data_IF_097645348028
#
_entry.id   IF_097645348028
#
_cell.length_a   1.000
_cell.length_b   1.000
_cell.length_c   1.000
_cell.angle_alpha   90.00
_cell.angle_beta   90.00
_cell.angle_gamma   90.00
#
_symmetry.space_group_name_H-M   'P 1'
#
loop_
_entity.id
_entity.type
_entity.pdbx_description
1 polymer ?
#
# COMPACT_ATOMS: atom_id res chain seq x y z
N UNK A 1 -16.42 -12.34 5.77
CA UNK A 1 -16.93 -11.58 4.76
C UNK A 1 -15.71 -10.96 4.21
N UNK A 2 -15.18 -11.71 3.14
CA UNK A 2 -14.12 -11.43 2.41
C UNK A 2 -14.61 -10.25 1.06
N UNK A 3 -14.68 -8.99 1.40
CA UNK A 3 -15.18 -7.95 0.41
C UNK A 3 -13.72 -7.70 -0.28
N UNK A 4 -13.16 -8.77 -0.87
CA UNK A 4 -12.56 -8.09 -1.99
C UNK A 4 -13.03 -9.34 -3.45
N UNK A 5 -13.81 -8.84 -3.52
CA UNK A 5 -14.72 -8.96 -5.14
C UNK A 5 -13.70 -8.50 -6.11
N UNK A 6 -12.94 -9.73 -6.86
CA UNK A 6 -12.19 -9.68 -8.11
C UNK A 6 -12.27 -8.60 -8.90
N UNK A 7 -11.74 -7.39 -8.56
CA UNK A 7 -11.70 -6.40 -9.83
C UNK A 7 -11.40 -6.72 -11.41
N UNK A 8 -12.06 -6.73 -12.37
CA UNK A 8 -12.00 -7.34 -13.58
C UNK A 8 -10.51 -6.58 -14.01
N UNK A 9 -9.53 -7.45 -14.42
CA UNK A 9 -8.17 -7.19 -15.35
C UNK A 9 -7.91 -5.71 -15.79
N UNK A 10 -7.79 -4.91 -14.66
CA UNK A 10 -7.33 -3.42 -15.18
C UNK A 10 -5.81 -3.86 -15.10
N UNK A 11 -5.55 -3.25 -16.07
CA UNK A 11 -4.14 -2.94 -16.20
C UNK A 11 -3.65 -2.12 -14.60
N UNK A 12 -2.89 -2.91 -14.14
CA UNK A 12 -2.66 -2.29 -12.93
C UNK A 12 -2.41 -0.71 -12.56
N UNK A 13 -2.89 -0.60 -11.30
CA UNK A 13 -2.47 1.13 -11.29
C UNK A 13 -0.92 1.38 -11.62
N UNK A 14 0.47 -0.42 -10.45
CA UNK A 14 1.37 0.06 -11.08
C UNK A 14 1.76 0.21 -12.72
N UNK A 15 1.06 -0.58 -13.29
CA UNK A 15 1.16 -0.50 -15.50
C UNK A 15 1.19 0.82 -15.62
N UNK A 16 0.15 1.68 -15.06
CA UNK A 16 -0.56 2.75 -15.69
C UNK A 16 0.51 3.79 -15.21
N UNK A 17 1.19 4.06 -14.11
CA UNK A 17 2.33 4.84 -13.34
C UNK A 17 3.60 4.66 -14.20
N UNK A 18 3.67 3.19 -14.38
CA UNK A 18 5.28 2.83 -15.21
C UNK A 18 5.15 3.36 -16.81
N UNK A 19 3.96 3.67 -17.29
CA UNK A 19 3.69 3.89 -18.64
C UNK A 19 3.19 5.29 -18.98
N UNK A 20 3.61 6.41 -17.69
CA UNK A 20 2.82 7.46 -17.99
C UNK A 20 4.40 8.44 -18.45
N UNK A 21 4.33 9.36 -18.98
CA UNK A 21 5.47 9.84 -19.60
C UNK A 21 4.76 12.01 -19.62
N UNK A 22 5.18 12.29 -18.17
CA UNK A 22 4.82 13.33 -17.57
C UNK A 22 5.84 14.90 -18.76
N UNK A 23 6.41 14.27 -18.82
CA UNK A 23 8.03 14.98 -18.91
C UNK A 23 7.36 15.89 -21.05
N UNK A 24 6.66 14.84 -21.38
CA UNK A 24 6.22 14.87 -22.92
C UNK A 24 4.84 15.81 -22.76
N UNK A 25 3.99 15.87 -21.53
CA UNK A 25 2.63 16.66 -21.66
C UNK A 25 3.45 18.25 -22.55
N UNK A 26 2.43 18.57 -23.17
CA UNK A 26 2.83 19.76 -23.57
C UNK A 26 1.86 20.88 -23.03
N UNK A 27 1.08 20.66 -22.38
CA UNK A 27 0.43 21.60 -21.50
C UNK A 27 1.34 21.72 -20.22
N UNK A 28 1.89 23.19 -19.70
CA UNK A 28 2.66 23.03 -19.17
C UNK A 28 1.87 23.01 -17.49
N UNK A 29 0.82 23.59 -17.89
CA UNK A 29 -0.20 23.81 -16.29
C UNK A 29 -0.72 22.18 -16.00
N UNK A 30 -1.38 21.12 -17.18
CA UNK A 30 -1.48 20.30 -17.03
C UNK A 30 -0.23 19.29 -16.17
N UNK A 31 0.95 19.99 -17.17
CA UNK A 31 2.24 18.46 -16.79
C UNK A 31 2.06 18.91 -14.88
N UNK A 32 2.41 20.69 -14.56
CA UNK A 32 2.58 20.73 -13.06
C UNK A 32 1.60 20.46 -11.91
N UNK A 33 0.34 20.07 -12.38
CA UNK A 33 -0.88 19.56 -11.91
C UNK A 33 -0.74 18.04 -11.48
N UNK A 34 -0.28 17.14 -12.58
CA UNK A 34 0.12 15.89 -12.09
C UNK A 34 1.45 15.38 -11.35
N UNK A 35 2.36 16.67 -11.89
CA UNK A 35 3.37 16.75 -10.63
C UNK A 35 2.94 16.53 -9.73
N UNK A 36 2.48 17.60 -9.01
CA UNK A 36 1.75 17.99 -7.47
C UNK A 36 0.68 16.58 -6.82
N UNK A 37 0.10 16.04 -8.42
CA UNK A 37 -0.62 14.84 -7.64
C UNK A 37 -0.01 13.61 -7.54
N UNK A 38 1.58 13.36 -7.87
CA UNK A 38 2.01 12.20 -7.90
C UNK A 38 3.11 12.21 -6.91
N UNK A 39 3.31 13.75 -6.47
CA UNK A 39 4.18 14.17 -5.09
C UNK A 39 3.61 13.61 -3.76
N UNK A 40 1.71 14.07 -3.99
CA UNK A 40 0.82 14.00 -2.85
C UNK A 40 0.83 12.33 -2.53
N UNK A 41 0.35 11.53 -3.90
CA UNK A 41 0.37 10.50 -3.95
C UNK A 41 1.46 9.38 -2.94
N UNK A 42 2.73 9.30 -3.76
CA UNK A 42 4.23 9.07 -2.46
C UNK A 42 4.11 9.66 -1.25
N UNK A 43 3.74 10.89 -0.94
CA UNK A 43 3.46 11.13 0.35
C UNK A 43 2.54 10.21 1.25
N UNK A 44 1.46 10.53 0.20
CA UNK A 44 0.54 8.81 1.02
C UNK A 44 0.84 7.94 1.51
N UNK A 45 0.82 7.29 -0.07
CA UNK A 45 1.78 5.89 0.42
C UNK A 45 3.08 5.18 1.63
N UNK A 46 3.80 6.67 1.41
CA UNK A 46 4.72 6.46 2.64
C UNK A 46 3.99 6.60 4.04
N UNK A 47 2.88 7.53 4.30
CA UNK A 47 2.32 7.27 5.46
C UNK A 47 1.11 5.94 5.39
N UNK A 48 1.01 5.52 4.80
CA UNK A 48 0.45 3.68 4.36
C UNK A 48 1.48 2.79 4.84
N UNK A 49 2.40 3.39 4.70
CA UNK A 49 3.26 1.85 4.57
C UNK A 49 3.81 2.47 6.41
N UNK A 50 3.88 3.41 6.82
CA UNK A 50 4.51 3.34 8.04
C UNK A 50 3.24 3.15 9.09
N UNK A 51 2.08 2.89 8.46
CA UNK A 51 1.21 2.86 9.49
C UNK A 51 0.54 1.81 9.59
N UNK A 52 1.09 0.90 8.71
CA UNK A 52 0.76 -0.92 8.57
C UNK A 52 1.95 -1.33 8.85
N UNK A 53 3.39 -0.73 8.83
CA UNK A 53 4.35 -1.21 9.95
C UNK A 53 3.99 -1.17 11.66
N UNK A 54 3.44 0.01 11.54
CA UNK A 54 3.19 0.20 13.24
C UNK A 54 1.94 -0.60 13.84
N UNK A 55 0.56 -0.95 12.82
CA UNK A 55 -0.31 -2.07 12.67
C UNK A 55 0.53 -2.90 12.92
N UNK A 56 1.56 -3.57 12.29
CA UNK A 56 2.19 -4.80 12.65
C UNK A 56 2.50 -5.11 14.01
N UNK A 57 3.25 -4.33 14.19
CA UNK A 57 3.72 -4.19 15.24
C UNK A 57 2.77 -4.61 16.78
N UNK A 58 2.34 -3.61 16.23
CA UNK A 58 1.27 -3.77 17.45
C UNK A 58 0.52 -5.14 17.89
N UNK A 59 -0.38 -5.26 16.62
CA UNK A 59 -0.85 -6.69 16.53
C UNK A 59 0.21 -8.27 16.90
N UNK A 60 1.41 -7.66 16.43
CA UNK A 60 2.35 -8.58 17.11
C UNK A 60 2.80 -8.89 18.75
N UNK A 61 2.88 -7.47 19.26
CA UNK A 61 2.54 -6.66 20.36
C UNK A 61 1.01 -7.64 21.13
N UNK A 62 0.22 -7.36 20.85
CA UNK A 62 -1.14 -7.59 21.38
C UNK A 62 -1.22 -9.77 21.37
N UNK A 63 -0.33 -9.78 20.78
CA UNK A 63 -0.37 -11.38 20.46
C UNK A 63 0.91 -11.65 21.91
N UNK A 64 1.64 -11.70 21.17
CA UNK A 64 2.60 -11.68 22.77
C UNK A 64 1.84 -11.67 24.41
N UNK A 65 1.71 -10.03 24.23
CA UNK A 65 0.68 -10.07 25.62
C UNK A 65 -0.05 -11.00 25.53
N UNK A 66 -0.83 -11.29 24.92
CA UNK A 66 -2.37 -11.93 24.98
C UNK A 66 -1.80 -13.96 25.69
N UNK A 67 -0.59 -14.08 25.43
CA UNK A 67 0.33 -15.05 25.85
C UNK A 67 0.04 -16.22 24.87
N UNK A 68 -0.44 -16.16 23.50
CA UNK A 68 -0.45 -16.93 22.52
C UNK A 68 1.13 -17.25 22.08
N UNK A 69 1.79 -18.06 22.88
CA UNK A 69 2.62 -19.27 22.81
C UNK A 69 1.73 -20.50 22.25
N UNK A 70 1.52 -20.64 21.09
CA UNK A 70 0.91 -21.26 20.63
C UNK A 70 1.27 -22.81 21.46
N UNK A 71 0.46 -23.36 22.03
CA UNK A 71 1.36 -24.95 22.72
C UNK A 71 2.16 -25.54 21.78
N UNK A 72 3.50 -26.02 22.13
CA UNK A 72 4.50 -26.37 20.77
C UNK A 72 3.65 -28.16 20.39
N UNK A 73 2.95 -28.35 19.05
CA UNK A 73 2.23 -29.47 19.04
C UNK A 73 3.36 -30.55 18.95
N UNK A 74 4.04 -30.51 20.30
CA UNK A 74 4.93 -31.90 20.31
C UNK A 74 4.10 -32.82 19.88
N UNK A 75 3.97 -33.96 19.19
CA UNK A 75 3.55 -35.30 19.31
C UNK A 75 4.44 -36.13 19.57
N UNK A 76 4.29 -36.94 20.12
CA UNK A 76 5.16 -38.01 20.50
C UNK A 76 5.67 -39.11 19.74
#
# INVERSE_FOLDING_TARGET
>A
MNFMTQLPDYISVAQILESLDVINIEDEQLRKIIEILLNRIEQLESKVSKVEAENQKLQDENNRLKGEKGKPKIKP
#
